data_IF_030243515473
#
_entry.id   IF_030243515473
#
_cell.length_a   1.000
_cell.length_b   1.000
_cell.length_c   1.000
_cell.angle_alpha   90.00
_cell.angle_beta   90.00
_cell.angle_gamma   90.00
#
_symmetry.space_group_name_H-M   'P 1'
#
loop_
_entity.id
_entity.type
_entity.pdbx_description
1 polymer ?
2 non-polymer ?
3 non-polymer ?
4 water ?
#
# COMPACT_ATOMS: atom_id res chain seq x y z
N UNK A 2 23.56 -2.74 -6.34
CA UNK A 2 23.52 -3.50 -5.05
C UNK A 2 22.35 -4.50 -5.07
N UNK A 3 22.33 -5.36 -4.06
CA UNK A 3 21.47 -6.53 -4.01
C UNK A 3 20.06 -6.14 -3.51
N UNK A 4 19.09 -7.02 -3.75
CA UNK A 4 17.73 -6.89 -3.20
C UNK A 4 17.48 -8.01 -2.18
N UNK A 5 16.62 -7.72 -1.23
CA UNK A 5 16.07 -8.69 -0.29
C UNK A 5 14.58 -8.90 -0.60
N UNK A 6 14.22 -10.08 -1.10
CA UNK A 6 12.85 -10.28 -1.55
C UNK A 6 12.10 -11.13 -0.49
N UNK A 7 11.04 -10.54 0.05
CA UNK A 7 10.13 -11.19 0.98
C UNK A 7 8.81 -11.51 0.24
N UNK A 8 8.09 -12.55 0.69
CA UNK A 8 6.69 -12.73 0.29
C UNK A 8 5.86 -11.54 0.78
N UNK A 9 4.81 -11.22 0.02
CA UNK A 9 4.01 -10.03 0.29
C UNK A 9 3.12 -10.23 1.52
N UNK A 10 2.75 -11.48 1.79
CA UNK A 10 1.86 -11.79 2.90
C UNK A 10 2.03 -13.25 3.37
N UNK A 11 1.77 -13.46 4.66
CA UNK A 11 1.61 -14.80 5.21
C UNK A 11 0.42 -14.72 6.18
N UNK A 12 -0.13 -15.90 6.53
CA UNK A 12 -1.20 -15.98 7.52
C UNK A 12 -1.16 -17.33 8.24
N UNK A 13 -1.74 -17.34 9.44
CA UNK A 13 -1.99 -18.54 10.20
C UNK A 13 -2.97 -18.22 11.32
N UNK A 14 -3.46 -19.26 12.00
CA UNK A 14 -4.39 -19.07 13.13
C UNK A 14 -3.60 -18.94 14.44
N UNK A 15 -4.22 -18.36 15.48
CA UNK A 15 -3.57 -18.23 16.80
C UNK A 15 -3.00 -19.58 17.28
N UNK A 16 -1.82 -19.51 17.92
CA UNK A 16 -1.15 -20.66 18.49
C UNK A 16 -0.30 -21.42 17.49
N UNK A 17 -0.38 -21.08 16.21
CA UNK A 17 0.38 -21.80 15.23
C UNK A 17 1.73 -21.12 15.01
N UNK A 18 2.52 -21.71 14.13
CA UNK A 18 3.86 -21.24 13.79
C UNK A 18 3.90 -20.72 12.36
N UNK A 19 4.54 -19.57 12.16
CA UNK A 19 4.62 -19.04 10.81
C UNK A 19 6.07 -18.67 10.48
N UNK A 20 6.43 -18.80 9.20
CA UNK A 20 7.78 -18.46 8.73
C UNK A 20 7.76 -17.42 7.60
N UNK A 21 8.62 -16.41 7.74
CA UNK A 21 8.80 -15.34 6.74
C UNK A 21 10.24 -15.37 6.22
N UNK A 22 10.39 -15.49 4.91
CA UNK A 22 11.69 -15.60 4.28
C UNK A 22 12.11 -14.24 3.70
N UNK A 23 13.42 -14.13 3.39
CA UNK A 23 14.12 -12.92 2.98
C UNK A 23 15.34 -13.32 2.15
N UNK A 24 15.18 -13.41 0.82
CA UNK A 24 16.18 -14.00 -0.09
C UNK A 24 17.00 -12.87 -0.72
N UNK A 25 18.31 -13.00 -0.61
CA UNK A 25 19.26 -12.03 -1.12
C UNK A 25 19.54 -12.42 -2.56
N UNK A 26 19.41 -11.43 -3.47
CA UNK A 26 19.47 -11.61 -4.93
C UNK A 26 20.88 -11.96 -5.40
N UNK A 27 21.86 -11.32 -4.80
CA UNK A 27 23.25 -11.48 -5.20
C UNK A 27 24.17 -11.23 -4.01
N UNK A 28 25.33 -11.88 -4.07
CA UNK A 28 26.23 -11.96 -2.95
C UNK A 28 25.82 -13.06 -2.00
N UNK A 29 26.39 -13.03 -0.80
CA UNK A 29 26.27 -14.14 0.11
C UNK A 29 25.52 -13.64 1.35
N UNK A 30 24.47 -14.36 1.74
CA UNK A 30 23.56 -13.94 2.80
C UNK A 30 24.37 -13.76 4.10
N UNK A 31 25.37 -14.61 4.31
CA UNK A 31 26.08 -14.59 5.60
C UNK A 31 27.20 -13.56 5.61
N UNK A 32 27.42 -12.90 4.47
CA UNK A 32 28.48 -11.89 4.35
C UNK A 32 28.13 -10.63 5.16
N UNK A 33 26.87 -10.50 5.56
CA UNK A 33 26.46 -9.33 6.36
C UNK A 33 25.28 -9.70 7.26
N UNK A 34 25.20 -9.04 8.40
CA UNK A 34 24.16 -9.28 9.39
C UNK A 34 22.77 -8.88 8.86
N UNK A 35 21.74 -9.65 9.30
CA UNK A 35 20.37 -9.38 8.93
C UNK A 35 19.62 -8.96 10.20
N UNK A 36 18.87 -7.85 10.09
CA UNK A 36 17.92 -7.46 11.12
C UNK A 36 16.49 -7.76 10.64
N UNK A 37 15.58 -7.91 11.61
CA UNK A 37 14.15 -7.97 11.34
C UNK A 37 13.41 -6.96 12.20
N UNK A 38 12.53 -6.20 11.56
CA UNK A 38 11.69 -5.18 12.22
C UNK A 38 10.20 -5.53 12.06
N UNK A 39 9.47 -5.31 13.16
CA UNK A 39 8.04 -5.45 13.27
C UNK A 39 7.46 -4.03 13.28
N UNK A 40 6.43 -3.79 12.45
CA UNK A 40 5.71 -2.54 12.49
C UNK A 40 4.21 -2.80 12.41
N UNK A 41 3.55 -2.53 13.53
CA UNK A 41 2.08 -2.58 13.56
C UNK A 41 1.50 -1.33 12.90
N UNK A 42 0.36 -1.46 12.22
CA UNK A 42 -0.20 -0.33 11.48
C UNK A 42 -0.35 0.91 12.37
N UNK A 43 0.13 2.04 11.89
CA UNK A 43 0.07 3.30 12.61
C UNK A 43 0.87 3.26 13.91
N UNK A 44 2.06 2.67 13.88
CA UNK A 44 2.94 2.63 15.06
C UNK A 44 4.41 2.64 14.61
N UNK A 45 5.29 2.94 15.54
CA UNK A 45 6.72 2.91 15.37
C UNK A 45 7.20 1.46 15.20
N UNK A 46 8.21 1.26 14.33
CA UNK A 46 8.88 -0.02 14.17
C UNK A 46 9.61 -0.41 15.45
N UNK A 47 9.76 -1.72 15.66
CA UNK A 47 10.59 -2.25 16.73
C UNK A 47 11.44 -3.39 16.16
N UNK A 48 12.66 -3.45 16.62
CA UNK A 48 13.58 -4.52 16.22
C UNK A 48 13.20 -5.79 16.99
N UNK A 49 12.95 -6.89 16.28
CA UNK A 49 12.68 -8.20 16.91
C UNK A 49 13.91 -9.12 16.79
N UNK A 50 14.72 -8.97 15.74
CA UNK A 50 15.97 -9.70 15.61
C UNK A 50 17.07 -8.77 15.10
N UNK A 51 18.26 -8.86 15.69
CA UNK A 51 19.46 -8.25 15.13
C UNK A 51 20.57 -9.31 14.98
N UNK A 52 21.51 -9.03 14.10
CA UNK A 52 22.68 -9.89 13.81
C UNK A 52 22.21 -11.31 13.55
N UNK A 53 21.33 -11.45 12.58
CA UNK A 53 20.79 -12.74 12.13
C UNK A 53 19.83 -13.45 13.09
N UNK A 54 20.12 -13.48 14.41
CA UNK A 54 19.44 -14.36 15.30
C UNK A 54 19.55 -13.87 16.75
N UNK A 55 19.97 -12.64 16.98
CA UNK A 55 19.98 -12.16 18.35
C UNK A 55 18.66 -11.43 18.64
N UNK A 56 18.09 -11.71 19.78
CA UNK A 56 16.82 -11.15 20.16
C UNK A 56 17.05 -10.03 21.18
N UNK A 57 16.57 -8.80 20.91
CA UNK A 57 16.68 -7.77 21.96
C UNK A 57 15.97 -8.19 23.25
N UNK A 58 16.38 -7.66 24.39
CA UNK A 58 15.65 -7.99 25.63
C UNK A 58 14.22 -7.43 25.50
N UNK A 59 13.25 -8.13 26.07
CA UNK A 59 11.84 -7.74 26.00
C UNK A 59 11.12 -8.36 24.81
N UNK A 60 11.84 -8.95 23.86
CA UNK A 60 11.19 -9.63 22.74
C UNK A 60 11.03 -11.12 23.11
N UNK A 61 9.80 -11.66 23.07
CA UNK A 61 9.56 -13.07 23.40
C UNK A 61 10.45 -14.01 22.56
N UNK A 62 10.91 -15.12 23.15
CA UNK A 62 11.64 -16.15 22.38
C UNK A 62 10.75 -16.97 21.37
N UNK A 63 9.46 -16.62 21.27
CA UNK A 63 8.57 -17.04 20.14
C UNK A 63 9.15 -16.53 18.82
N UNK A 64 9.85 -15.40 18.88
CA UNK A 64 10.47 -14.86 17.67
C UNK A 64 11.88 -15.46 17.47
N UNK A 65 12.16 -16.06 16.33
CA UNK A 65 13.52 -16.61 16.10
C UNK A 65 14.03 -16.28 14.69
N UNK A 66 15.28 -15.82 14.64
CA UNK A 66 15.94 -15.57 13.38
C UNK A 66 16.83 -16.72 12.94
N UNK A 67 16.90 -16.95 11.63
CA UNK A 67 17.83 -17.95 11.12
C UNK A 67 18.37 -17.53 9.75
N UNK A 68 19.41 -18.25 9.33
CA UNK A 68 20.07 -18.05 8.06
C UNK A 68 20.14 -19.42 7.38
N UNK A 69 19.75 -19.48 6.12
CA UNK A 69 19.91 -20.65 5.29
C UNK A 69 20.86 -20.30 4.12
N UNK A 70 22.10 -20.79 4.20
CA UNK A 70 23.12 -20.51 3.18
C UNK A 70 22.76 -21.13 1.83
N UNK A 71 22.18 -22.32 1.83
CA UNK A 71 21.81 -23.02 0.59
C UNK A 71 20.87 -22.17 -0.28
N UNK A 72 19.87 -21.56 0.34
CA UNK A 72 18.88 -20.77 -0.38
C UNK A 72 19.26 -19.27 -0.38
N UNK A 73 20.34 -18.92 0.31
CA UNK A 73 20.84 -17.54 0.39
C UNK A 73 19.75 -16.63 0.99
N UNK A 74 19.18 -17.08 2.10
CA UNK A 74 18.01 -16.44 2.68
C UNK A 74 18.16 -16.39 4.19
N UNK A 75 17.48 -15.38 4.75
CA UNK A 75 17.21 -15.26 6.18
C UNK A 75 15.72 -15.56 6.42
N UNK A 76 15.39 -16.15 7.56
CA UNK A 76 13.97 -16.36 7.94
C UNK A 76 13.71 -15.83 9.34
N UNK A 77 12.53 -15.22 9.50
CA UNK A 77 11.90 -15.04 10.80
C UNK A 77 10.81 -16.09 11.00
N UNK A 78 10.92 -16.86 12.08
CA UNK A 78 9.95 -17.84 12.49
C UNK A 78 9.31 -17.36 13.79
N UNK A 79 7.99 -17.26 13.76
CA UNK A 79 7.20 -16.84 14.92
C UNK A 79 6.36 -18.03 15.38
N UNK A 80 6.53 -18.41 16.62
CA UNK A 80 5.77 -19.55 17.12
C UNK A 80 4.74 -19.05 18.13
N UNK A 81 3.75 -19.89 18.40
CA UNK A 81 2.71 -19.56 19.38
C UNK A 81 2.05 -18.25 19.04
N UNK A 82 1.65 -18.14 17.77
CA UNK A 82 1.14 -16.89 17.18
C UNK A 82 0.02 -16.32 18.06
N UNK A 83 0.11 -15.04 18.30
CA UNK A 83 -0.87 -14.29 19.02
C UNK A 83 -1.38 -13.14 18.15
N UNK A 84 -2.55 -12.64 18.52
CA UNK A 84 -3.21 -11.66 17.67
C UNK A 84 -2.39 -10.37 17.62
N UNK A 85 -1.61 -10.03 18.66
CA UNK A 85 -0.74 -8.85 18.67
C UNK A 85 0.45 -9.02 17.71
N UNK A 86 0.74 -10.23 17.26
CA UNK A 86 1.80 -10.42 16.24
C UNK A 86 1.42 -9.91 14.81
N UNK A 87 0.16 -9.57 14.55
CA UNK A 87 -0.29 -9.08 13.24
C UNK A 87 0.38 -7.72 12.98
N UNK A 88 1.18 -7.65 11.92
CA UNK A 88 2.03 -6.50 11.66
C UNK A 88 2.70 -6.71 10.30
N UNK A 89 3.38 -5.67 9.81
CA UNK A 89 4.34 -5.82 8.71
C UNK A 89 5.72 -6.10 9.28
N UNK A 90 6.40 -7.07 8.69
CA UNK A 90 7.72 -7.45 9.08
C UNK A 90 8.65 -7.19 7.90
N UNK A 91 9.81 -6.58 8.21
CA UNK A 91 10.87 -6.23 7.22
C UNK A 91 12.21 -6.80 7.69
N UNK A 92 12.89 -7.46 6.76
CA UNK A 92 14.27 -7.81 6.94
C UNK A 92 15.14 -6.67 6.36
N UNK A 93 16.39 -6.64 6.82
CA UNK A 93 17.34 -5.55 6.43
C UNK A 93 18.78 -6.05 6.56
N UNK A 94 19.64 -5.68 5.59
CA UNK A 94 21.09 -5.99 5.61
C UNK A 94 21.88 -4.90 4.89
N UNK A 95 23.08 -5.21 4.41
CA UNK A 95 23.89 -4.23 3.66
C UNK A 95 25.05 -4.92 2.96
N UNK A 96 25.57 -4.21 1.95
CA UNK A 96 26.90 -4.46 1.36
C UNK A 96 27.53 -3.06 1.40
N UNK A 97 28.65 -2.93 2.14
CA UNK A 97 29.33 -1.65 2.30
C UNK A 97 28.34 -0.59 2.86
N UNK A 98 28.31 0.61 2.28
CA UNK A 98 27.44 1.70 2.76
C UNK A 98 26.00 1.50 2.31
N UNK A 99 25.79 0.63 1.33
CA UNK A 99 24.44 0.34 0.82
C UNK A 99 23.66 -0.49 1.85
N UNK A 100 22.75 0.19 2.55
CA UNK A 100 21.71 -0.45 3.37
C UNK A 100 20.58 -0.90 2.43
N UNK A 101 20.14 -2.16 2.58
CA UNK A 101 19.07 -2.75 1.79
C UNK A 101 17.97 -3.29 2.72
N UNK A 102 16.74 -2.86 2.43
CA UNK A 102 15.55 -3.33 3.11
C UNK A 102 14.74 -4.25 2.18
N UNK A 103 14.15 -5.29 2.75
CA UNK A 103 13.15 -6.03 2.03
C UNK A 103 11.86 -5.23 1.89
N UNK A 104 10.96 -5.74 1.05
CA UNK A 104 9.69 -5.06 0.68
C UNK A 104 8.67 -5.05 1.79
N UNK A 105 8.80 -5.98 2.73
CA UNK A 105 7.83 -6.12 3.80
C UNK A 105 6.87 -7.27 3.53
N UNK A 106 6.48 -7.91 4.62
CA UNK A 106 5.55 -9.02 4.63
C UNK A 106 4.43 -8.71 5.62
N UNK A 107 3.17 -8.71 5.13
CA UNK A 107 2.02 -8.61 6.03
C UNK A 107 1.76 -10.00 6.64
N UNK A 108 1.83 -10.07 7.96
CA UNK A 108 1.39 -11.28 8.71
C UNK A 108 -0.04 -11.04 9.20
N UNK A 109 -0.99 -11.86 8.74
CA UNK A 109 -2.37 -11.84 9.26
C UNK A 109 -2.55 -13.03 10.21
N UNK A 110 -3.04 -12.75 11.42
CA UNK A 110 -3.49 -13.79 12.33
C UNK A 110 -5.00 -13.97 12.08
N UNK A 111 -5.38 -15.11 11.55
CA UNK A 111 -6.72 -15.28 10.97
C UNK A 111 -7.80 -15.03 12.03
N UNK A 112 -8.63 -14.02 11.77
CA UNK A 112 -9.79 -13.66 12.60
C UNK A 112 -11.11 -14.21 12.07
N UNK A 113 -11.09 -14.86 10.90
CA UNK A 113 -12.26 -15.38 10.24
C UNK A 113 -11.78 -16.31 9.15
N UNK A 114 -12.68 -17.06 8.47
CA UNK A 114 -12.24 -17.96 7.42
C UNK A 114 -11.57 -17.23 6.24
N UNK A 115 -10.54 -17.86 5.65
CA UNK A 115 -9.99 -17.40 4.44
C UNK A 115 -11.09 -17.32 3.37
N UNK A 116 -11.01 -16.30 2.52
CA UNK A 116 -11.90 -16.15 1.34
C UNK A 116 -11.12 -15.68 0.10
N UNK A 117 -11.28 -16.38 -1.02
CA UNK A 117 -10.59 -16.09 -2.28
C UNK A 117 -11.32 -14.93 -2.96
N UNK A 118 -10.57 -13.99 -3.54
CA UNK A 118 -11.17 -12.80 -4.15
C UNK A 118 -11.94 -13.17 -5.43
N UNK A 119 -13.05 -12.51 -5.60
CA UNK A 119 -13.65 -12.38 -6.96
C UNK A 119 -12.87 -11.31 -7.72
N UNK A 120 -12.45 -11.63 -8.94
CA UNK A 120 -11.61 -10.74 -9.73
C UNK A 120 -12.35 -10.49 -11.04
N UNK A 121 -12.67 -9.23 -11.31
CA UNK A 121 -13.44 -8.85 -12.51
C UNK A 121 -12.69 -7.73 -13.23
N UNK A 122 -12.33 -8.00 -14.48
CA UNK A 122 -11.51 -7.09 -15.27
C UNK A 122 -12.34 -6.37 -16.32
N UNK A 123 -12.25 -5.04 -16.35
CA UNK A 123 -13.03 -4.20 -17.28
C UNK A 123 -12.11 -3.46 -18.27
N UNK A 124 -12.42 -3.56 -19.57
CA UNK A 124 -11.84 -2.73 -20.61
C UNK A 124 -12.36 -1.29 -20.53
N UNK A 125 -11.80 -0.40 -21.36
CA UNK A 125 -12.15 1.03 -21.25
C UNK A 125 -13.62 1.30 -21.61
N UNK A 126 -14.26 2.22 -20.90
CA UNK A 126 -15.63 2.64 -21.24
C UNK A 126 -15.58 3.46 -22.54
N UNK A 127 -16.68 3.38 -23.29
CA UNK A 127 -16.88 4.13 -24.54
C UNK A 127 -16.80 5.64 -24.32
N UNK A 128 -17.40 6.13 -23.26
CA UNK A 128 -17.36 7.56 -23.00
C UNK A 128 -15.92 8.04 -22.78
N UNK A 129 -15.02 7.27 -22.17
CA UNK A 129 -13.71 7.85 -21.84
C UNK A 129 -12.84 7.76 -23.10
N UNK A 130 -13.13 6.82 -23.99
CA UNK A 130 -12.35 6.66 -25.23
C UNK A 130 -12.56 7.89 -26.11
N UNK A 131 -13.80 8.38 -26.17
CA UNK A 131 -14.11 9.58 -26.92
C UNK A 131 -13.68 10.82 -26.11
N UNK A 132 -12.69 10.66 -25.23
CA UNK A 132 -12.13 11.76 -24.42
C UNK A 132 -10.62 11.58 -24.19
N UNK A 133 -9.98 10.75 -25.02
CA UNK A 133 -8.52 10.50 -25.06
C UNK A 133 -8.02 9.77 -23.79
N UNK A 134 -8.87 8.96 -23.16
CA UNK A 134 -8.42 8.13 -22.05
C UNK A 134 -8.79 6.68 -22.33
N UNK A 135 -8.04 5.76 -21.72
CA UNK A 135 -8.41 4.35 -21.73
C UNK A 135 -7.97 3.75 -20.40
N UNK A 136 -8.88 3.68 -19.43
CA UNK A 136 -8.56 3.06 -18.13
C UNK A 136 -9.05 1.62 -18.13
N UNK A 137 -8.21 0.72 -17.60
CA UNK A 137 -8.65 -0.62 -17.27
C UNK A 137 -8.85 -0.67 -15.75
N UNK A 138 -9.83 -1.43 -15.31
CA UNK A 138 -10.06 -1.60 -13.91
C UNK A 138 -10.21 -3.09 -13.62
N UNK A 139 -9.47 -3.50 -12.61
CA UNK A 139 -9.47 -4.82 -12.06
C UNK A 139 -10.12 -4.69 -10.68
N UNK A 140 -11.36 -5.12 -10.57
CA UNK A 140 -12.10 -5.11 -9.28
C UNK A 140 -11.80 -6.40 -8.52
N UNK A 141 -11.42 -6.27 -7.26
CA UNK A 141 -11.06 -7.42 -6.43
C UNK A 141 -11.88 -7.38 -5.15
N UNK A 142 -12.83 -8.30 -4.99
CA UNK A 142 -13.77 -8.23 -3.88
C UNK A 142 -13.85 -9.54 -3.08
N UNK A 143 -14.45 -9.40 -1.89
CA UNK A 143 -14.87 -10.48 -1.05
C UNK A 143 -13.71 -11.38 -0.58
N UNK A 144 -12.58 -10.79 -0.22
CA UNK A 144 -11.39 -11.56 0.13
C UNK A 144 -11.01 -11.36 1.59
N UNK A 145 -10.44 -12.42 2.16
CA UNK A 145 -9.88 -12.37 3.49
C UNK A 145 -8.72 -13.38 3.54
N UNK A 146 -7.57 -13.04 4.09
CA UNK A 146 -7.16 -11.75 4.64
C UNK A 146 -7.15 -10.61 3.62
N UNK A 147 -7.12 -9.37 4.14
CA UNK A 147 -7.19 -8.19 3.33
C UNK A 147 -5.82 -7.75 2.83
N UNK A 148 -5.15 -8.66 2.16
CA UNK A 148 -3.81 -8.45 1.61
C UNK A 148 -3.72 -9.12 0.23
N UNK A 149 -3.46 -8.31 -0.79
CA UNK A 149 -3.33 -8.77 -2.17
C UNK A 149 -2.15 -8.08 -2.82
N UNK A 150 -1.59 -8.72 -3.83
CA UNK A 150 -0.68 -8.05 -4.74
C UNK A 150 -1.22 -8.19 -6.17
N UNK A 151 -1.07 -7.12 -6.90
CA UNK A 151 -1.62 -7.03 -8.25
C UNK A 151 -0.47 -6.80 -9.23
N UNK A 152 -0.53 -7.45 -10.37
CA UNK A 152 0.47 -7.28 -11.39
C UNK A 152 -0.24 -7.24 -12.75
N UNK A 153 0.20 -6.31 -13.60
CA UNK A 153 -0.41 -6.12 -14.92
C UNK A 153 0.56 -6.56 -16.00
N UNK A 154 0.01 -7.06 -17.11
CA UNK A 154 0.79 -7.37 -18.30
C UNK A 154 0.15 -6.71 -19.53
N UNK A 155 0.99 -6.22 -20.42
CA UNK A 155 0.61 -5.81 -21.77
C UNK A 155 1.11 -6.90 -22.71
N UNK A 156 0.19 -7.59 -23.35
CA UNK A 156 0.54 -8.86 -23.98
C UNK A 156 1.21 -9.75 -22.91
N UNK A 157 2.53 -9.94 -22.97
CA UNK A 157 3.23 -10.77 -22.01
C UNK A 157 4.23 -9.95 -21.17
N UNK A 158 4.37 -8.65 -21.43
CA UNK A 158 5.36 -7.85 -20.73
C UNK A 158 4.75 -7.25 -19.46
N UNK A 159 5.49 -7.32 -18.34
CA UNK A 159 5.08 -6.64 -17.12
C UNK A 159 4.90 -5.14 -17.37
N UNK A 160 3.85 -4.57 -16.79
CA UNK A 160 3.57 -3.15 -16.86
C UNK A 160 3.51 -2.61 -15.44
N UNK A 161 4.31 -1.61 -15.13
CA UNK A 161 4.27 -0.93 -13.81
C UNK A 161 3.74 0.50 -13.97
N UNK A 162 4.14 1.18 -15.04
CA UNK A 162 3.71 2.56 -15.30
C UNK A 162 2.17 2.63 -15.42
N UNK A 163 1.61 3.64 -14.76
CA UNK A 163 0.18 3.95 -14.82
C UNK A 163 -0.69 3.14 -13.87
N UNK A 164 -0.08 2.32 -13.00
CA UNK A 164 -0.85 1.40 -12.15
C UNK A 164 -1.07 2.06 -10.79
N UNK A 165 -2.30 2.05 -10.31
CA UNK A 165 -2.66 2.44 -8.96
C UNK A 165 -3.54 1.34 -8.38
N UNK A 166 -3.32 0.95 -7.12
CA UNK A 166 -4.18 -0.03 -6.47
C UNK A 166 -4.60 0.52 -5.10
N UNK A 167 -5.89 0.48 -4.84
CA UNK A 167 -6.41 1.03 -3.58
C UNK A 167 -6.09 0.09 -2.40
N UNK A 168 -6.00 0.73 -1.23
CA UNK A 168 -5.82 0.01 -0.01
C UNK A 168 -7.06 -0.83 0.31
N UNK A 169 -6.89 -2.14 0.55
CA UNK A 169 -8.07 -2.92 0.78
C UNK A 169 -8.93 -2.38 1.94
N UNK A 170 -10.21 -2.46 1.71
CA UNK A 170 -11.26 -1.83 2.49
C UNK A 170 -12.25 -2.89 3.00
N UNK A 171 -12.56 -2.95 4.31
CA UNK A 171 -13.54 -3.95 4.82
C UNK A 171 -14.99 -3.56 4.48
N UNK A 172 -15.70 -4.40 3.72
CA UNK A 172 -17.03 -4.01 3.23
C UNK A 172 -18.10 -4.54 4.20
N UNK A 173 -19.36 -4.40 3.82
CA UNK A 173 -20.49 -4.66 4.70
C UNK A 173 -20.60 -6.16 5.02
N UNK A 174 -19.99 -7.05 4.21
CA UNK A 174 -20.02 -8.51 4.47
C UNK A 174 -18.81 -8.95 5.31
N UNK A 175 -18.03 -7.98 5.79
CA UNK A 175 -16.87 -8.20 6.65
C UNK A 175 -15.69 -8.82 5.86
N UNK A 176 -15.73 -8.78 4.54
CA UNK A 176 -14.60 -9.14 3.71
C UNK A 176 -14.09 -7.90 2.94
N UNK A 177 -12.90 -8.03 2.37
CA UNK A 177 -12.20 -6.88 1.81
C UNK A 177 -12.50 -6.71 0.31
N UNK A 178 -12.37 -5.46 -0.11
CA UNK A 178 -12.48 -5.08 -1.53
C UNK A 178 -11.40 -4.03 -1.86
N UNK A 179 -10.94 -4.08 -3.09
CA UNK A 179 -10.04 -3.06 -3.60
C UNK A 179 -10.15 -3.01 -5.12
N UNK A 180 -9.60 -1.96 -5.74
CA UNK A 180 -9.54 -1.89 -7.20
C UNK A 180 -8.15 -1.43 -7.64
N UNK A 181 -7.66 -2.07 -8.70
CA UNK A 181 -6.44 -1.69 -9.35
C UNK A 181 -6.83 -1.09 -10.71
N UNK A 182 -6.33 0.10 -11.03
CA UNK A 182 -6.64 0.72 -12.30
C UNK A 182 -5.37 1.11 -13.06
N UNK A 183 -5.37 0.82 -14.35
CA UNK A 183 -4.25 1.06 -15.22
C UNK A 183 -4.64 2.16 -16.21
N UNK A 184 -4.00 3.34 -16.13
CA UNK A 184 -4.38 4.50 -16.95
C UNK A 184 -3.56 4.51 -18.24
N UNK A 185 -4.22 4.21 -19.37
CA UNK A 185 -3.58 4.15 -20.68
C UNK A 185 -4.09 5.29 -21.56
N UNK A 186 -3.37 5.52 -22.66
CA UNK A 186 -3.85 6.30 -23.78
C UNK A 186 -4.64 5.35 -24.70
N UNK A 187 -5.55 5.90 -25.47
CA UNK A 187 -6.25 5.04 -26.42
C UNK A 187 -5.31 4.28 -27.37
N UNK A 188 -4.24 4.92 -27.82
CA UNK A 188 -3.32 4.29 -28.77
C UNK A 188 -2.49 3.22 -28.03
N UNK A 189 -2.11 3.44 -26.76
CA UNK A 189 -1.50 2.36 -25.96
C UNK A 189 -2.42 1.13 -25.98
N UNK A 190 -3.69 1.33 -25.64
CA UNK A 190 -4.67 0.26 -25.53
C UNK A 190 -4.78 -0.54 -26.85
N UNK A 191 -4.78 0.16 -27.98
CA UNK A 191 -4.99 -0.50 -29.27
C UNK A 191 -3.68 -1.15 -29.74
N UNK A 192 -2.54 -0.66 -29.27
CA UNK A 192 -1.23 -1.15 -29.72
C UNK A 192 -0.87 -2.52 -29.13
N UNK A 193 -1.75 -3.18 -28.35
CA UNK A 193 -1.50 -4.56 -27.85
C UNK A 193 -2.70 -5.46 -28.12
N UNK A 194 -2.46 -6.76 -28.17
CA UNK A 194 -3.56 -7.70 -28.44
C UNK A 194 -4.36 -7.98 -27.17
N UNK A 195 -3.75 -7.76 -25.99
CA UNK A 195 -4.46 -7.95 -24.74
C UNK A 195 -3.67 -7.35 -23.57
N UNK A 196 -4.38 -7.23 -22.46
CA UNK A 196 -3.82 -6.89 -21.19
C UNK A 196 -4.31 -7.91 -20.17
N UNK A 197 -3.52 -8.16 -19.12
CA UNK A 197 -3.89 -9.09 -18.06
C UNK A 197 -3.67 -8.43 -16.70
N UNK A 198 -4.56 -8.77 -15.78
CA UNK A 198 -4.46 -8.42 -14.36
C UNK A 198 -4.24 -9.71 -13.59
N UNK A 199 -3.11 -9.84 -12.88
CA UNK A 199 -2.87 -11.01 -12.03
C UNK A 199 -3.00 -10.62 -10.58
N UNK A 200 -3.73 -11.41 -9.82
CA UNK A 200 -3.97 -11.10 -8.42
C UNK A 200 -3.47 -12.24 -7.55
N UNK A 201 -2.50 -11.94 -6.68
CA UNK A 201 -1.97 -12.97 -5.79
C UNK A 201 -2.57 -12.80 -4.39
N UNK A 202 -3.13 -13.91 -3.89
CA UNK A 202 -3.74 -13.99 -2.59
C UNK A 202 -3.57 -15.40 -2.02
N UNK A 203 -3.07 -15.47 -0.78
CA UNK A 203 -3.01 -16.74 -0.01
C UNK A 203 -2.52 -17.92 -0.88
N UNK A 204 -1.38 -17.77 -1.52
CA UNK A 204 -0.73 -18.89 -2.21
C UNK A 204 -1.21 -19.13 -3.64
N UNK A 205 -2.19 -18.40 -4.17
CA UNK A 205 -2.54 -18.62 -5.56
C UNK A 205 -2.43 -17.30 -6.35
N UNK A 206 -2.17 -17.41 -7.64
CA UNK A 206 -2.18 -16.22 -8.52
C UNK A 206 -3.23 -16.45 -9.60
N UNK A 207 -4.30 -15.66 -9.52
CA UNK A 207 -5.38 -15.77 -10.49
C UNK A 207 -5.16 -14.68 -11.54
N UNK A 208 -5.86 -14.82 -12.64
CA UNK A 208 -5.61 -13.99 -13.78
C UNK A 208 -6.92 -13.76 -14.54
N UNK A 209 -7.06 -12.52 -15.03
CA UNK A 209 -8.10 -12.17 -16.00
C UNK A 209 -7.42 -11.42 -17.15
N UNK A 210 -7.98 -11.59 -18.35
CA UNK A 210 -7.44 -10.96 -19.56
C UNK A 210 -8.56 -10.22 -20.31
N UNK A 211 -8.23 -9.08 -20.91
CA UNK A 211 -9.17 -8.35 -21.77
C UNK A 211 -8.45 -7.96 -23.05
N UNK A 212 -9.23 -7.83 -24.13
CA UNK A 212 -8.74 -7.49 -25.48
C UNK A 212 -9.59 -6.33 -26.04
N UNK A 213 -9.02 -5.43 -26.84
CA UNK A 213 -9.80 -4.37 -27.52
C UNK A 213 -10.79 -4.92 -28.56
N UNK A 214 -11.85 -4.16 -28.87
CA UNK A 214 -12.69 -4.41 -30.07
C UNK A 214 -13.49 -3.15 -30.41
N UNK A 215 -14.29 -3.26 -31.47
CA UNK A 215 -15.46 -2.38 -31.69
C UNK A 215 -16.71 -3.25 -31.87
N UNK A 216 -17.85 -2.66 -31.53
CA UNK A 216 -19.15 -3.34 -31.60
C UNK A 216 -20.19 -2.38 -32.19
N UNK B 2 19.25 -0.05 27.80
CA UNK B 2 18.52 0.61 26.68
C UNK B 2 18.59 2.14 26.84
N UNK B 3 18.34 2.87 25.74
CA UNK B 3 17.99 4.30 25.78
C UNK B 3 16.81 4.55 24.84
N UNK B 4 16.21 5.74 24.93
CA UNK B 4 15.08 6.11 24.10
C UNK B 4 15.40 7.33 23.23
N UNK B 5 14.79 7.30 22.05
CA UNK B 5 14.68 8.45 21.18
C UNK B 5 13.27 9.04 21.33
N UNK B 6 13.21 10.32 21.64
CA UNK B 6 11.93 10.98 21.91
C UNK B 6 11.66 12.06 20.84
N UNK B 7 10.52 11.91 20.13
CA UNK B 7 10.08 12.84 19.07
C UNK B 7 8.78 13.52 19.50
N UNK B 8 8.51 14.74 19.02
CA UNK B 8 7.13 15.26 19.21
C UNK B 8 6.09 14.35 18.54
N UNK B 9 4.85 14.38 19.04
CA UNK B 9 3.82 13.49 18.55
C UNK B 9 3.38 13.94 17.15
N UNK B 10 3.18 15.25 16.97
CA UNK B 10 2.65 15.76 15.72
C UNK B 10 3.06 17.21 15.51
N UNK B 11 3.21 17.59 14.25
CA UNK B 11 3.42 18.98 13.84
C UNK B 11 2.50 19.25 12.63
N UNK B 12 2.05 20.49 12.55
CA UNK B 12 1.10 20.94 11.51
C UNK B 12 1.58 22.25 10.94
N UNK B 13 1.69 22.33 9.62
CA UNK B 13 2.13 23.52 8.94
C UNK B 13 1.51 23.63 7.53
N UNK B 14 1.46 24.87 7.03
CA UNK B 14 1.00 25.17 5.66
C UNK B 14 2.10 24.93 4.63
N UNK B 15 1.71 24.71 3.36
CA UNK B 15 2.68 24.54 2.30
C UNK B 15 3.59 25.77 2.22
N UNK B 16 4.82 25.51 1.77
CA UNK B 16 5.82 26.54 1.55
C UNK B 16 6.61 26.88 2.79
N UNK B 17 6.20 26.42 3.97
CA UNK B 17 6.91 26.80 5.18
C UNK B 17 7.96 25.73 5.52
N UNK B 18 8.71 26.03 6.57
CA UNK B 18 9.75 25.15 7.08
C UNK B 18 9.23 24.45 8.35
N UNK B 19 9.44 23.14 8.43
CA UNK B 19 9.09 22.35 9.61
C UNK B 19 10.37 21.67 10.14
N UNK B 20 10.47 21.59 11.46
CA UNK B 20 11.57 20.95 12.09
C UNK B 20 11.03 19.88 13.03
N UNK B 21 11.57 18.67 12.92
CA UNK B 21 11.18 17.56 13.78
C UNK B 21 12.39 17.11 14.60
N UNK B 22 12.27 17.14 15.92
CA UNK B 22 13.40 16.83 16.78
C UNK B 22 13.38 15.37 17.24
N UNK B 23 14.55 14.90 17.63
CA UNK B 23 14.78 13.52 18.06
C UNK B 23 15.83 13.54 19.18
N UNK B 24 15.39 13.50 20.44
CA UNK B 24 16.26 13.72 21.63
C UNK B 24 16.59 12.37 22.25
N UNK B 25 17.87 12.11 22.45
CA UNK B 25 18.26 10.86 23.07
C UNK B 25 18.15 11.02 24.60
N UNK B 26 17.55 10.03 25.27
CA UNK B 26 17.26 10.11 26.71
C UNK B 26 18.54 9.89 27.53
N UNK B 27 19.44 9.04 27.04
CA UNK B 27 20.64 8.68 27.79
C UNK B 27 21.76 8.27 26.82
N UNK B 28 22.96 8.71 27.15
CA UNK B 28 24.08 8.62 26.23
C UNK B 28 24.04 9.80 25.28
N UNK B 29 25.17 10.00 24.62
CA UNK B 29 25.32 11.16 23.77
C UNK B 29 24.76 10.82 22.38
N UNK B 30 24.02 11.79 21.84
CA UNK B 30 23.42 11.69 20.51
C UNK B 30 24.50 11.36 19.46
N UNK B 31 25.67 11.95 19.62
CA UNK B 31 26.78 11.73 18.66
C UNK B 31 27.53 10.40 18.76
N UNK B 32 27.21 9.53 19.73
CA UNK B 32 27.92 8.25 19.88
C UNK B 32 27.47 7.25 18.81
N UNK B 33 26.36 7.53 18.12
CA UNK B 33 25.91 6.65 17.00
C UNK B 33 25.15 7.47 15.95
N UNK B 34 25.24 7.02 14.72
CA UNK B 34 24.60 7.68 13.61
C UNK B 34 23.06 7.70 13.77
N UNK B 35 22.44 8.74 13.22
CA UNK B 35 20.98 8.88 13.24
C UNK B 35 20.47 8.84 11.80
N UNK B 36 19.51 7.95 11.55
CA UNK B 36 18.75 7.86 10.31
C UNK B 36 17.34 8.45 10.54
N UNK B 37 16.79 8.93 9.44
CA UNK B 37 15.39 9.36 9.36
C UNK B 37 14.66 8.63 8.23
N UNK B 38 13.43 8.18 8.54
CA UNK B 38 12.54 7.48 7.62
C UNK B 38 11.22 8.24 7.46
N UNK B 39 10.70 8.25 6.22
CA UNK B 39 9.41 8.85 5.94
C UNK B 39 8.43 7.71 5.59
N UNK B 40 7.19 7.78 6.09
CA UNK B 40 6.17 6.75 5.73
C UNK B 40 4.83 7.42 5.48
N UNK B 41 4.38 7.32 4.23
CA UNK B 41 3.04 7.72 3.81
C UNK B 41 2.06 6.58 4.13
N UNK B 42 0.84 6.94 4.57
CA UNK B 42 -0.13 5.95 4.91
C UNK B 42 -0.46 5.16 3.63
N UNK B 43 -0.40 3.85 3.73
CA UNK B 43 -0.63 2.99 2.59
C UNK B 43 0.64 2.47 1.94
N UNK B 44 1.83 2.81 2.48
CA UNK B 44 3.14 2.57 1.81
C UNK B 44 4.21 2.08 2.79
N UNK B 45 5.23 1.36 2.30
CA UNK B 45 6.41 1.06 3.11
C UNK B 45 7.15 2.37 3.42
N UNK B 46 8.02 2.37 4.44
CA UNK B 46 8.87 3.53 4.71
C UNK B 46 10.02 3.68 3.70
N UNK B 47 10.52 4.92 3.57
CA UNK B 47 11.74 5.15 2.79
C UNK B 47 12.76 5.87 3.69
N UNK B 48 14.03 5.67 3.38
CA UNK B 48 15.11 6.47 4.01
C UNK B 48 15.16 7.90 3.41
N UNK B 49 15.10 8.94 4.27
CA UNK B 49 15.27 10.33 3.81
C UNK B 49 16.62 10.91 4.30
N UNK B 50 17.18 10.44 5.42
CA UNK B 50 18.53 10.83 5.92
C UNK B 50 19.19 9.60 6.53
N UNK B 51 20.45 9.39 6.18
CA UNK B 51 21.28 8.43 6.89
C UNK B 51 22.57 9.11 7.38
N UNK B 52 23.22 8.50 8.37
CA UNK B 52 24.55 9.00 8.89
C UNK B 52 24.43 10.48 9.25
N UNK B 53 23.37 10.80 9.98
CA UNK B 53 23.06 12.14 10.50
C UNK B 53 22.55 13.11 9.50
N UNK B 54 23.17 13.19 8.32
CA UNK B 54 22.92 14.30 7.41
C UNK B 54 23.13 13.94 5.94
N UNK B 55 23.32 12.67 5.59
CA UNK B 55 23.45 12.27 4.19
C UNK B 55 22.08 11.92 3.59
N UNK B 56 21.87 12.40 2.37
CA UNK B 56 20.62 12.28 1.63
C UNK B 56 20.80 11.24 0.54
N UNK B 57 19.96 10.21 0.54
CA UNK B 57 19.96 9.24 -0.54
C UNK B 57 19.58 9.92 -1.85
N UNK B 58 20.04 9.41 -2.99
CA UNK B 58 19.59 9.99 -4.26
C UNK B 58 18.07 9.89 -4.35
N UNK B 59 17.45 10.85 -5.01
CA UNK B 59 16.02 10.83 -5.22
C UNK B 59 15.28 11.51 -4.09
N UNK B 60 15.91 11.64 -2.93
CA UNK B 60 15.34 12.43 -1.87
C UNK B 60 15.56 13.92 -2.17
N UNK B 61 14.52 14.72 -2.10
CA UNK B 61 14.69 16.13 -2.45
C UNK B 61 15.61 16.88 -1.48
N UNK B 62 16.26 17.93 -1.96
CA UNK B 62 17.20 18.65 -1.11
C UNK B 62 16.51 19.53 -0.08
N UNK B 63 15.18 19.62 -0.15
CA UNK B 63 14.41 20.28 0.90
C UNK B 63 14.60 19.56 2.24
N UNK B 64 15.02 18.30 2.24
CA UNK B 64 15.19 17.49 3.49
C UNK B 64 16.63 17.61 4.01
N UNK B 65 16.82 18.00 5.26
CA UNK B 65 18.15 18.14 5.82
C UNK B 65 18.19 17.59 7.23
N UNK B 66 19.18 16.72 7.46
CA UNK B 66 19.50 16.21 8.81
C UNK B 66 20.56 17.07 9.50
N UNK B 67 20.45 17.21 10.82
CA UNK B 67 21.47 17.88 11.61
C UNK B 67 21.51 17.27 13.01
N UNK B 68 22.56 17.62 13.76
CA UNK B 68 22.81 17.15 15.10
C UNK B 68 23.06 18.37 15.97
N UNK B 69 22.47 18.43 17.16
CA UNK B 69 22.74 19.49 18.12
C UNK B 69 23.15 18.85 19.44
N UNK B 70 24.45 18.95 19.75
CA UNK B 70 25.05 18.20 20.86
C UNK B 70 24.62 18.79 22.20
N UNK B 71 24.41 20.09 22.24
CA UNK B 71 24.06 20.76 23.50
C UNK B 71 22.64 20.41 23.94
N UNK B 72 21.71 20.14 23.01
CA UNK B 72 20.35 19.68 23.39
C UNK B 72 20.24 18.15 23.30
N UNK B 73 21.35 17.50 22.99
CA UNK B 73 21.46 16.07 22.85
C UNK B 73 20.41 15.51 21.89
N UNK B 74 20.19 16.20 20.79
CA UNK B 74 19.12 15.87 19.83
C UNK B 74 19.65 15.86 18.39
N UNK B 75 18.93 15.12 17.56
CA UNK B 75 19.00 15.16 16.12
C UNK B 75 17.74 15.87 15.57
N UNK B 76 17.85 16.52 14.41
CA UNK B 76 16.67 17.18 13.80
C UNK B 76 16.57 16.87 12.30
N UNK B 77 15.33 16.70 11.84
CA UNK B 77 15.04 16.70 10.43
C UNK B 77 14.33 18.00 10.05
N UNK B 78 14.93 18.75 9.13
CA UNK B 78 14.37 20.03 8.73
C UNK B 78 13.85 19.91 7.29
N UNK B 79 12.56 20.16 7.11
CA UNK B 79 11.94 20.17 5.75
C UNK B 79 11.60 21.62 5.42
N UNK B 80 12.29 22.16 4.42
CA UNK B 80 12.00 23.47 3.91
C UNK B 80 11.03 23.35 2.73
N UNK B 81 10.32 24.43 2.45
CA UNK B 81 9.42 24.50 1.27
C UNK B 81 8.38 23.39 1.27
N UNK B 82 7.68 23.24 2.41
CA UNK B 82 6.76 22.11 2.68
C UNK B 82 5.75 21.92 1.54
N UNK B 83 5.63 20.66 1.10
CA UNK B 83 4.71 20.23 0.02
C UNK B 83 3.71 19.20 0.53
N UNK B 84 2.58 19.13 -0.17
CA UNK B 84 1.54 18.18 0.15
C UNK B 84 2.13 16.76 0.29
N UNK B 85 3.02 16.39 -0.62
CA UNK B 85 3.58 15.04 -0.64
C UNK B 85 4.40 14.77 0.62
N UNK B 86 4.77 15.81 1.39
CA UNK B 86 5.54 15.57 2.62
C UNK B 86 4.70 15.13 3.83
N UNK B 87 3.38 15.05 3.67
CA UNK B 87 2.49 14.61 4.76
C UNK B 87 2.71 13.12 4.97
N UNK B 88 3.14 12.76 6.19
CA UNK B 88 3.66 11.42 6.48
C UNK B 88 3.97 11.31 7.97
N UNK B 89 4.30 10.10 8.38
CA UNK B 89 4.91 9.83 9.67
C UNK B 89 6.42 9.79 9.44
N UNK B 90 7.16 10.42 10.36
CA UNK B 90 8.61 10.44 10.32
C UNK B 90 9.16 9.79 11.60
N UNK B 91 10.16 8.91 11.38
CA UNK B 91 10.81 8.14 12.40
C UNK B 91 12.32 8.38 12.38
N UNK B 92 12.92 8.75 13.52
CA UNK B 92 14.37 8.74 13.65
C UNK B 92 14.81 7.40 14.22
N UNK B 93 16.09 7.09 14.03
CA UNK B 93 16.60 5.79 14.35
C UNK B 93 18.10 5.88 14.68
N UNK B 94 18.54 5.17 15.72
CA UNK B 94 19.96 5.02 16.05
C UNK B 94 20.23 3.63 16.63
N UNK B 95 21.39 3.45 17.28
CA UNK B 95 21.83 2.13 17.79
C UNK B 95 22.08 2.22 19.29
N UNK B 96 21.86 1.10 19.98
CA UNK B 96 22.25 0.85 21.37
C UNK B 96 23.48 -0.06 21.41
N UNK B 97 24.03 -0.41 20.23
CA UNK B 97 25.04 -1.48 20.03
C UNK B 97 24.40 -2.85 20.25
N UNK B 98 23.71 -3.01 21.37
CA UNK B 98 22.86 -4.19 21.62
C UNK B 98 21.49 -4.03 20.93
N UNK B 99 21.28 -3.08 19.99
CA UNK B 99 19.95 -2.96 19.35
C UNK B 99 19.85 -1.79 18.38
N UNK B 100 18.90 -1.86 17.45
CA UNK B 100 18.45 -0.74 16.64
C UNK B 100 17.21 -0.15 17.32
N UNK B 101 17.22 1.15 17.59
CA UNK B 101 16.11 1.78 18.30
C UNK B 101 15.50 2.90 17.46
N UNK B 102 14.17 3.01 17.54
CA UNK B 102 13.38 3.97 16.79
C UNK B 102 12.73 4.96 17.74
N UNK B 103 12.65 6.19 17.29
CA UNK B 103 11.75 7.18 17.88
C UNK B 103 10.31 6.74 17.76
N UNK B 104 9.46 7.43 18.52
CA UNK B 104 8.05 7.13 18.62
C UNK B 104 7.29 7.56 17.38
N UNK B 105 7.89 8.38 16.50
CA UNK B 105 7.24 8.77 15.26
C UNK B 105 6.59 10.14 15.40
N UNK B 106 6.71 10.96 14.38
CA UNK B 106 6.01 12.27 14.35
C UNK B 106 5.11 12.32 13.12
N UNK B 107 3.81 12.60 13.34
CA UNK B 107 2.89 12.85 12.25
C UNK B 107 3.04 14.32 11.81
N UNK B 108 3.41 14.51 10.54
CA UNK B 108 3.48 15.84 9.91
C UNK B 108 2.24 15.99 9.03
N UNK B 109 1.39 16.90 9.45
CA UNK B 109 0.17 17.24 8.74
C UNK B 109 0.45 18.48 7.86
N UNK B 110 0.11 18.39 6.58
CA UNK B 110 0.18 19.54 5.71
C UNK B 110 -1.23 20.15 5.62
N UNK B 111 -1.41 21.28 6.28
CA UNK B 111 -2.69 22.01 6.29
C UNK B 111 -2.95 22.61 4.90
N UNK B 112 -4.23 22.93 4.63
CA UNK B 112 -4.63 23.70 3.42
C UNK B 112 -4.35 23.02 2.08
N UNK B 113 -4.41 21.70 1.99
CA UNK B 113 -4.25 21.07 0.68
C UNK B 113 -5.44 21.50 -0.20
N UNK B 114 -5.21 21.78 -1.49
CA UNK B 114 -6.29 22.33 -2.30
C UNK B 114 -7.39 21.28 -2.62
N UNK B 115 -8.61 21.75 -2.80
CA UNK B 115 -9.71 20.87 -3.14
C UNK B 115 -9.49 20.36 -4.56
N UNK B 116 -9.81 19.10 -4.81
CA UNK B 116 -9.73 18.52 -6.15
C UNK B 116 -10.95 17.62 -6.37
N UNK B 117 -11.71 17.92 -7.43
CA UNK B 117 -12.95 17.20 -7.75
C UNK B 117 -12.59 15.81 -8.29
N UNK B 118 -13.42 14.83 -8.01
CA UNK B 118 -13.07 13.52 -8.55
C UNK B 118 -13.26 13.38 -10.07
N UNK B 119 -12.39 12.60 -10.67
CA UNK B 119 -12.60 12.00 -11.96
C UNK B 119 -13.49 10.76 -11.77
N UNK B 120 -14.56 10.63 -12.53
CA UNK B 120 -15.47 9.55 -12.34
C UNK B 120 -15.58 8.76 -13.65
N UNK B 121 -15.38 7.47 -13.61
CA UNK B 121 -15.52 6.65 -14.80
C UNK B 121 -16.39 5.44 -14.47
N UNK B 122 -17.39 5.20 -15.32
CA UNK B 122 -18.36 4.14 -15.07
C UNK B 122 -18.20 3.06 -16.13
N UNK B 123 -18.07 1.82 -15.68
CA UNK B 123 -17.81 0.65 -16.56
C UNK B 123 -18.98 -0.34 -16.49
N UNK B 124 -19.56 -0.69 -17.64
CA UNK B 124 -20.59 -1.71 -17.67
C UNK B 124 -20.02 -3.14 -17.48
N UNK B 125 -20.87 -4.11 -17.17
CA UNK B 125 -20.54 -5.54 -17.20
C UNK B 125 -19.89 -5.96 -18.53
N UNK B 126 -18.83 -6.78 -18.51
CA UNK B 126 -18.22 -7.24 -19.76
C UNK B 126 -19.02 -8.41 -20.34
N UNK B 127 -18.73 -8.76 -21.60
CA UNK B 127 -19.26 -9.95 -22.25
C UNK B 127 -18.89 -11.19 -21.46
N UNK B 128 -17.60 -11.24 -21.14
CA UNK B 128 -17.03 -12.39 -20.43
C UNK B 128 -17.77 -12.59 -19.11
N UNK B 129 -18.01 -11.52 -18.37
CA UNK B 129 -18.68 -11.68 -17.08
C UNK B 129 -20.10 -12.16 -17.33
N UNK B 130 -20.80 -11.54 -18.26
CA UNK B 130 -22.20 -11.91 -18.58
C UNK B 130 -22.29 -13.38 -19.04
N UNK B 131 -21.30 -13.85 -19.78
CA UNK B 131 -21.18 -15.23 -20.25
C UNK B 131 -20.97 -16.18 -19.04
N UNK B 132 -20.44 -15.66 -17.93
CA UNK B 132 -20.34 -16.43 -16.68
C UNK B 132 -21.53 -16.16 -15.75
N UNK B 133 -22.58 -15.53 -16.29
CA UNK B 133 -23.89 -15.37 -15.63
C UNK B 133 -23.74 -14.45 -14.39
N UNK B 134 -22.91 -13.42 -14.51
CA UNK B 134 -22.81 -12.37 -13.50
C UNK B 134 -22.82 -11.00 -14.19
N UNK B 135 -23.09 -9.96 -13.42
CA UNK B 135 -23.09 -8.62 -13.97
C UNK B 135 -22.67 -7.65 -12.86
N UNK B 136 -21.50 -7.07 -13.00
CA UNK B 136 -21.06 -6.06 -12.05
C UNK B 136 -20.81 -4.74 -12.78
N UNK B 137 -21.27 -3.62 -12.20
CA UNK B 137 -20.84 -2.31 -12.66
C UNK B 137 -19.81 -1.75 -11.68
N UNK B 138 -18.80 -1.07 -12.20
CA UNK B 138 -17.89 -0.40 -11.28
C UNK B 138 -17.80 1.08 -11.70
N UNK B 139 -17.83 1.92 -10.69
CA UNK B 139 -17.70 3.39 -10.79
C UNK B 139 -16.36 3.77 -10.15
N UNK B 140 -15.36 4.11 -10.97
CA UNK B 140 -14.04 4.45 -10.48
C UNK B 140 -14.02 5.94 -10.15
N UNK B 141 -13.55 6.28 -8.96
CA UNK B 141 -13.56 7.65 -8.47
C UNK B 141 -12.15 8.00 -8.01
N UNK B 142 -11.44 8.85 -8.75
CA UNK B 142 -10.01 9.06 -8.51
C UNK B 142 -9.68 10.55 -8.44
N UNK B 143 -8.49 10.81 -7.89
CA UNK B 143 -7.82 12.13 -7.87
C UNK B 143 -8.58 13.19 -7.12
N UNK B 144 -9.20 12.84 -6.00
CA UNK B 144 -10.02 13.82 -5.28
C UNK B 144 -9.39 14.20 -3.94
N UNK B 145 -9.80 15.36 -3.44
CA UNK B 145 -9.41 15.84 -2.10
C UNK B 145 -10.42 16.90 -1.68
N UNK B 146 -10.96 16.87 -0.45
CA UNK B 146 -10.67 15.93 0.63
C UNK B 146 -11.13 14.49 0.35
N UNK B 147 -10.76 13.53 1.19
CA UNK B 147 -10.97 12.10 0.87
C UNK B 147 -12.32 11.54 1.36
N UNK B 148 -13.41 12.23 1.06
CA UNK B 148 -14.78 11.80 1.39
C UNK B 148 -15.69 12.06 0.19
N UNK B 149 -16.45 11.03 -0.19
CA UNK B 149 -17.47 11.11 -1.26
C UNK B 149 -18.70 10.34 -0.77
N UNK B 150 -19.86 10.64 -1.33
CA UNK B 150 -20.96 9.73 -1.22
C UNK B 150 -21.46 9.44 -2.63
N UNK B 151 -21.96 8.23 -2.79
CA UNK B 151 -22.33 7.68 -4.10
C UNK B 151 -23.79 7.24 -4.05
N UNK B 152 -24.50 7.44 -5.15
CA UNK B 152 -25.89 6.97 -5.29
C UNK B 152 -25.99 6.33 -6.67
N UNK B 153 -26.65 5.19 -6.79
CA UNK B 153 -26.85 4.56 -8.06
C UNK B 153 -28.33 4.68 -8.46
N UNK B 154 -28.55 4.63 -9.78
CA UNK B 154 -29.87 4.73 -10.32
C UNK B 154 -30.03 3.61 -11.34
N UNK B 155 -31.20 3.01 -11.38
CA UNK B 155 -31.57 2.10 -12.48
C UNK B 155 -32.66 2.82 -13.27
N UNK B 156 -32.43 3.09 -14.56
CA UNK B 156 -33.21 4.14 -15.27
C UNK B 156 -33.16 5.42 -14.42
N UNK B 157 -34.28 6.04 -14.02
CA UNK B 157 -34.20 7.24 -13.17
C UNK B 157 -34.41 6.91 -11.69
N UNK B 158 -34.59 5.64 -11.32
CA UNK B 158 -35.00 5.25 -9.96
C UNK B 158 -33.81 4.84 -9.09
N UNK B 159 -33.89 5.09 -7.78
CA UNK B 159 -32.78 4.73 -6.88
C UNK B 159 -32.59 3.21 -6.78
N UNK B 160 -31.34 2.78 -6.83
CA UNK B 160 -30.99 1.39 -6.47
C UNK B 160 -30.57 1.39 -5.00
N UNK B 161 -31.14 0.53 -4.18
CA UNK B 161 -30.78 0.53 -2.76
C UNK B 161 -30.29 -0.85 -2.30
N UNK B 162 -29.99 -1.76 -3.22
CA UNK B 162 -29.47 -3.07 -2.91
C UNK B 162 -28.26 -3.35 -3.80
N UNK B 163 -27.29 -4.09 -3.26
CA UNK B 163 -26.18 -4.59 -4.08
C UNK B 163 -25.04 -3.59 -4.29
N UNK B 164 -25.05 -2.50 -3.53
CA UNK B 164 -24.03 -1.44 -3.58
C UNK B 164 -22.95 -1.68 -2.50
N UNK B 165 -21.68 -1.60 -2.90
CA UNK B 165 -20.53 -1.40 -1.98
C UNK B 165 -19.65 -0.28 -2.50
N UNK B 166 -19.12 0.53 -1.60
CA UNK B 166 -18.15 1.55 -1.98
C UNK B 166 -16.94 1.44 -1.04
N UNK B 167 -15.74 1.44 -1.59
CA UNK B 167 -14.51 1.22 -0.78
C UNK B 167 -14.17 2.50 -0.04
N UNK B 168 -13.51 2.33 1.11
CA UNK B 168 -12.99 3.48 1.85
C UNK B 168 -11.89 4.17 1.06
N UNK B 169 -12.00 5.51 0.89
CA UNK B 169 -11.00 6.24 0.07
C UNK B 169 -9.54 6.04 0.51
N UNK B 170 -8.62 5.73 -0.40
CA UNK B 170 -7.18 5.62 -0.02
C UNK B 170 -6.33 6.62 -0.82
N UNK B 171 -5.32 7.25 -0.18
CA UNK B 171 -4.42 8.16 -0.90
C UNK B 171 -3.51 7.39 -1.88
N UNK B 172 -3.46 7.85 -3.12
CA UNK B 172 -2.68 7.15 -4.13
C UNK B 172 -1.37 7.93 -4.35
N UNK B 173 -0.58 7.54 -5.36
CA UNK B 173 0.81 8.01 -5.47
C UNK B 173 0.87 9.51 -5.82
N UNK B 174 -0.23 10.07 -6.34
CA UNK B 174 -0.32 11.50 -6.65
C UNK B 174 -0.84 12.29 -5.43
N UNK B 175 -0.98 11.65 -4.27
CA UNK B 175 -1.32 12.29 -2.97
C UNK B 175 -2.79 12.77 -2.96
N UNK B 176 -3.60 12.17 -3.82
CA UNK B 176 -5.05 12.35 -3.76
C UNK B 176 -5.73 10.98 -3.57
N UNK B 177 -7.02 11.01 -3.31
CA UNK B 177 -7.72 9.82 -2.95
C UNK B 177 -8.33 9.12 -4.16
N UNK B 178 -8.50 7.83 -3.99
CA UNK B 178 -9.25 7.04 -4.92
C UNK B 178 -10.12 6.02 -4.17
N UNK B 179 -11.18 5.62 -4.88
CA UNK B 179 -12.15 4.68 -4.40
C UNK B 179 -12.94 4.09 -5.57
N UNK B 180 -13.68 3.03 -5.32
CA UNK B 180 -14.58 2.51 -6.33
C UNK B 180 -15.87 2.09 -5.63
N UNK B 181 -16.97 2.27 -6.35
CA UNK B 181 -18.25 1.83 -5.96
C UNK B 181 -18.64 0.75 -6.95
N UNK B 182 -19.03 -0.42 -6.47
CA UNK B 182 -19.45 -1.49 -7.39
C UNK B 182 -20.87 -1.96 -7.05
N UNK B 183 -21.63 -2.24 -8.10
CA UNK B 183 -23.01 -2.63 -8.03
C UNK B 183 -23.14 -4.02 -8.68
N UNK B 184 -23.60 -4.98 -7.88
CA UNK B 184 -23.73 -6.36 -8.33
C UNK B 184 -25.17 -6.62 -8.81
N UNK B 185 -25.28 -7.07 -10.06
CA UNK B 185 -26.60 -7.34 -10.67
C UNK B 185 -26.61 -8.76 -11.22
N UNK B 186 -27.80 -9.28 -11.51
CA UNK B 186 -27.91 -10.42 -12.42
C UNK B 186 -27.83 -9.90 -13.86
N UNK B 187 -27.49 -10.79 -14.81
CA UNK B 187 -27.55 -10.36 -16.21
C UNK B 187 -28.94 -9.82 -16.61
N UNK B 188 -29.97 -10.38 -15.99
CA UNK B 188 -31.36 -10.06 -16.31
C UNK B 188 -31.69 -8.66 -15.78
N UNK B 189 -31.18 -8.30 -14.63
CA UNK B 189 -31.41 -6.92 -14.17
C UNK B 189 -30.75 -5.95 -15.14
N UNK B 190 -29.49 -6.21 -15.49
CA UNK B 190 -28.74 -5.33 -16.37
C UNK B 190 -29.50 -5.14 -17.68
N UNK B 191 -30.01 -6.21 -18.26
CA UNK B 191 -30.67 -6.14 -19.57
C UNK B 191 -32.10 -5.56 -19.48
N UNK B 192 -32.73 -5.55 -18.32
CA UNK B 192 -34.13 -5.13 -18.23
C UNK B 192 -34.27 -3.63 -17.94
N UNK B 193 -33.16 -2.90 -17.92
CA UNK B 193 -33.22 -1.47 -17.76
C UNK B 193 -32.62 -0.80 -19.01
N UNK B 194 -33.00 0.46 -19.21
CA UNK B 194 -32.44 1.25 -20.29
C UNK B 194 -31.01 1.67 -19.98
N UNK B 195 -30.73 1.92 -18.70
CA UNK B 195 -29.43 2.36 -18.24
C UNK B 195 -29.32 2.23 -16.72
N UNK B 196 -28.07 2.28 -16.28
CA UNK B 196 -27.72 2.51 -14.88
C UNK B 196 -26.81 3.74 -14.81
N UNK B 197 -26.86 4.40 -13.68
CA UNK B 197 -26.10 5.60 -13.46
C UNK B 197 -25.47 5.53 -12.06
N UNK B 198 -24.28 6.13 -11.98
CA UNK B 198 -23.53 6.36 -10.75
C UNK B 198 -23.43 7.86 -10.56
N UNK B 199 -23.82 8.33 -9.41
CA UNK B 199 -23.80 9.71 -9.10
C UNK B 199 -22.89 9.94 -7.89
N UNK B 200 -21.83 10.73 -8.06
CA UNK B 200 -20.82 10.92 -7.01
C UNK B 200 -20.93 12.36 -6.51
N UNK B 201 -21.13 12.53 -5.22
CA UNK B 201 -21.08 13.83 -4.60
C UNK B 201 -19.82 13.99 -3.75
N UNK B 202 -19.17 15.12 -3.96
CA UNK B 202 -17.93 15.50 -3.37
C UNK B 202 -18.01 16.99 -3.07
N UNK B 203 -17.87 17.35 -1.82
CA UNK B 203 -17.80 18.74 -1.39
C UNK B 203 -19.00 19.51 -1.99
N UNK B 204 -20.18 18.90 -1.88
CA UNK B 204 -21.43 19.54 -2.26
C UNK B 204 -21.68 19.63 -3.76
N UNK B 205 -20.78 19.11 -4.61
CA UNK B 205 -20.98 19.10 -6.05
C UNK B 205 -21.17 17.65 -6.53
N UNK B 206 -22.06 17.43 -7.50
CA UNK B 206 -22.38 16.06 -7.93
C UNK B 206 -21.92 15.86 -9.38
N UNK B 207 -21.37 14.68 -9.68
CA UNK B 207 -20.99 14.24 -11.00
C UNK B 207 -21.72 12.93 -11.30
N UNK B 208 -22.29 12.83 -12.49
CA UNK B 208 -23.09 11.67 -12.86
C UNK B 208 -22.56 11.06 -14.15
N UNK B 209 -22.51 9.73 -14.17
CA UNK B 209 -22.22 8.98 -15.35
C UNK B 209 -23.29 7.91 -15.54
N UNK B 210 -23.50 7.51 -16.78
CA UNK B 210 -24.60 6.67 -17.18
C UNK B 210 -24.10 5.69 -18.25
N UNK B 211 -24.40 4.40 -18.14
CA UNK B 211 -24.08 3.41 -19.18
C UNK B 211 -25.34 2.59 -19.46
N UNK B 212 -25.40 2.08 -20.68
CA UNK B 212 -26.57 1.34 -21.16
C UNK B 212 -26.11 0.03 -21.77
N UNK B 213 -26.97 -1.00 -21.82
CA UNK B 213 -26.59 -2.23 -22.50
C UNK B 213 -26.26 -1.97 -23.98
N UNK B 214 -25.22 -2.62 -24.53
CA UNK B 214 -24.73 -2.26 -25.88
C UNK B 214 -25.54 -2.95 -26.98
N UNK B 215 -25.33 -2.51 -28.21
CA UNK B 215 -25.85 -3.18 -29.40
C UNK B 215 -24.77 -3.21 -30.49
N UNK B 216 -24.54 -4.39 -31.05
CA UNK B 216 -23.70 -4.56 -32.25
C UNK B 216 -24.58 -4.41 -33.49
#
# INVERSE_FOLDING_TARGET
MNFMLNQPHSVSESPGKTVTISCTRSSGNIDSNYVQWYQQRPGSAPITVIYEDNQRPSGVPDRFAGSIDRSSNSASLTISGLKTEDEADYYCQSYDARNVVFGGGTRLTVLGQPKAAPSVTLFPPSSEELQANKATLVCLISDFYPGAVTVAWKADSSPVKAGVETTTPSKQSNNKYAASSYLSLTPEQWKSHKSYSCQVTHEGSTVEKTVAPTECS
MNFMLNQPHSVSESPGKTVTISCTRSSGNIDSNYVQWYQQRPGSAPITVIYEDNQRPSGVPDRFAGSIDRSSNSASLTISGLKTEDEADYYCQSYDARNVVFGGGTRLTVLGQPKAAPSVTLFPPSSEELQANKATLVCLISDFYPGAVTVAWKADSSPVKAGVETTTPSKQSNNKYAASSYLSLTPEQWKSHKSYSCQVTHEGSTVEKTVAPTECS
#
